data_IF_888036774918
#
_entry.id   IF_888036774918
#
_cell.length_a   1.000
_cell.length_b   1.000
_cell.length_c   1.000
_cell.angle_alpha   90.00
_cell.angle_beta   90.00
_cell.angle_gamma   90.00
#
_symmetry.space_group_name_H-M   'P 1'
#
loop_
_entity.id
_entity.type
_entity.pdbx_description
1 polymer ?
#
# COMPACT_ATOMS: atom_id res chain seq x y z
N UNK A 1 -29.80 4.41 -7.34
CA UNK A 1 -29.85 3.26 -7.75
C UNK A 1 -29.36 2.25 -6.40
N UNK A 2 -30.70 1.28 -6.00
CA UNK A 2 -30.41 0.42 -4.54
C UNK A 2 -29.87 -0.70 -5.42
N UNK A 3 -28.75 -1.22 -4.97
CA UNK A 3 -28.00 -2.53 -5.12
C UNK A 3 -28.86 -4.27 -4.59
N UNK A 4 -29.01 -5.07 -5.81
CA UNK A 4 -29.75 -6.19 -4.75
C UNK A 4 -28.98 -7.00 -3.69
N UNK A 5 -29.44 -7.38 -3.09
CA UNK A 5 -29.05 -8.15 -2.09
C UNK A 5 -28.59 -9.41 -2.50
N UNK A 6 -28.71 -10.12 -3.64
CA UNK A 6 -27.73 -10.91 -4.56
C UNK A 6 -26.17 -10.06 -5.13
N UNK A 7 -26.05 -8.91 -5.41
CA UNK A 7 -24.97 -8.06 -5.76
C UNK A 7 -24.14 -8.23 -4.71
N UNK A 8 -24.72 -7.49 -3.44
CA UNK A 8 -23.85 -7.16 -1.93
C UNK A 8 -23.74 -8.88 -1.85
N UNK A 9 -24.25 -9.89 -1.65
CA UNK A 9 -23.43 -11.02 -1.54
C UNK A 9 -21.80 -11.64 -2.23
N UNK A 10 -22.48 -11.34 -3.58
CA UNK A 10 -21.23 -11.62 -5.15
C UNK A 10 -20.05 -10.95 -4.28
N UNK A 11 -20.09 -9.69 -4.70
CA UNK A 11 -19.19 -8.17 -4.43
C UNK A 11 -18.91 -7.93 -2.94
N UNK A 12 -19.24 -9.04 -1.76
CA UNK A 12 -18.89 -9.09 -0.36
C UNK A 12 -17.31 -8.93 0.03
N UNK A 13 -16.59 -8.35 0.37
CA UNK A 13 -15.21 -8.32 0.66
C UNK A 13 -15.06 -9.44 2.28
N UNK A 14 -13.89 -10.05 2.11
CA UNK A 14 -13.86 -10.52 3.36
C UNK A 14 -12.23 -10.05 3.93
N UNK A 15 -12.07 -10.65 4.54
CA UNK A 15 -10.39 -10.57 5.68
C UNK A 15 -9.80 -11.44 4.44
N UNK A 16 -8.73 -11.12 3.85
CA UNK A 16 -7.43 -11.90 3.22
C UNK A 16 -7.91 -11.62 1.89
N UNK A 17 -8.78 -10.84 1.91
CA UNK A 17 -9.05 -10.66 0.28
C UNK A 17 -8.15 -9.94 -0.82
N UNK A 18 -7.45 -9.84 -2.01
CA UNK A 18 -6.59 -9.51 -2.05
C UNK A 18 -7.36 -8.65 -3.32
N UNK A 19 -7.20 -7.15 -2.84
CA UNK A 19 -7.56 -6.15 -4.33
C UNK A 19 -6.41 -5.27 -4.96
N UNK A 20 -7.12 -5.70 -5.96
CA UNK A 20 -6.11 -4.85 -7.15
C UNK A 20 -6.71 -3.53 -8.17
N UNK A 21 -6.02 -2.81 -8.77
CA UNK A 21 -6.89 -1.94 -9.80
C UNK A 21 -6.15 -2.45 -10.95
N UNK A 22 -7.39 -2.37 -12.15
CA UNK A 22 -7.51 -3.46 -12.71
C UNK A 22 -6.72 -2.36 -14.18
N UNK A 23 -6.61 -1.03 -14.08
CA UNK A 23 -5.50 0.08 -14.59
C UNK A 23 -5.56 0.46 -14.05
N UNK A 24 -4.56 2.08 -14.60
CA UNK A 24 -4.12 3.41 -14.26
C UNK A 24 -2.47 3.26 -15.04
N UNK A 25 -2.17 4.38 -14.49
CA UNK A 25 -0.85 4.50 -14.64
C UNK A 25 -0.04 3.61 -14.46
N UNK A 26 0.92 2.90 -15.97
CA UNK A 26 2.09 1.84 -15.56
C UNK A 26 2.46 1.38 -14.70
N UNK A 27 3.01 2.94 -14.07
CA UNK A 27 3.97 2.77 -12.57
C UNK A 27 2.69 2.27 -11.29
N UNK A 28 1.57 2.31 -11.56
CA UNK A 28 0.74 1.83 -10.39
C UNK A 28 -0.01 0.87 -10.65
N UNK A 29 0.79 -0.27 -11.97
CA UNK A 29 -0.18 -1.10 -12.33
C UNK A 29 0.75 -2.23 -11.28
N UNK A 30 -0.48 -3.36 -10.77
CA UNK A 30 -0.37 -4.35 -9.89
C UNK A 30 -0.52 -3.88 -8.49
N UNK A 31 -0.61 -2.54 -8.15
CA UNK A 31 -1.12 -2.02 -6.92
C UNK A 31 -1.73 -2.83 -6.12
N UNK A 32 -1.77 -3.26 -4.93
CA UNK A 32 -2.73 -3.43 -4.74
C UNK A 32 -2.31 -4.01 -2.99
N UNK A 33 -3.72 -3.91 -2.01
CA UNK A 33 -3.52 -4.40 -0.67
C UNK A 33 -4.35 -5.57 -0.30
N UNK A 34 -4.46 -5.97 0.70
CA UNK A 34 -5.27 -7.14 1.17
C UNK A 34 -6.45 -6.01 2.13
N UNK A 35 -7.63 -7.04 2.05
CA UNK A 35 -9.04 -6.29 3.02
C UNK A 35 -8.81 -7.03 4.68
N UNK A 36 -8.31 -5.96 5.13
CA UNK A 36 -8.62 -6.17 6.60
C UNK A 36 -9.96 -6.15 7.32
N UNK A 37 -11.05 -6.35 7.04
CA UNK A 37 -12.61 -6.10 7.08
C UNK A 37 -12.49 -4.67 8.25
N UNK A 38 -12.23 -4.17 7.96
CA UNK A 38 -12.03 -2.90 8.93
C UNK A 38 -13.40 -2.21 8.84
N UNK A 39 -14.48 -2.86 7.80
CA UNK A 39 -15.84 -2.04 7.53
C UNK A 39 -16.69 -3.00 7.28
N UNK A 40 -17.90 -3.30 8.01
CA UNK A 40 -18.82 -4.26 7.90
C UNK A 40 -19.60 -3.90 6.79
N UNK A 41 -20.37 -5.06 5.72
CA UNK A 41 -20.80 -5.20 4.62
C UNK A 41 -19.80 -4.49 3.65
N UNK A 42 -18.77 -4.42 3.74
CA UNK A 42 -18.08 -3.49 2.26
C UNK A 42 -18.28 -4.61 0.71
N UNK A 43 -18.00 -3.68 -0.14
CA UNK A 43 -18.37 -4.19 -1.67
C UNK A 43 -17.52 -3.69 -2.19
N UNK A 44 -16.47 -4.19 -3.15
CA UNK A 44 -15.83 -3.35 -4.63
C UNK A 44 -16.45 -2.80 -5.80
N UNK A 45 -16.15 -1.83 -6.20
CA UNK A 45 -16.59 -1.32 -7.38
C UNK A 45 -16.30 -1.95 -8.65
N UNK A 46 -17.07 -1.64 -9.51
CA UNK A 46 -16.24 -2.19 -11.18
C UNK A 46 -14.90 -1.59 -11.59
N UNK A 47 -13.73 -2.30 -12.17
CA UNK A 47 -12.51 -1.68 -12.05
C UNK A 47 -11.54 -2.53 -10.96
N UNK A 48 -11.88 -3.19 -9.63
CA UNK A 48 -11.39 -3.89 -9.02
C UNK A 48 -11.09 -5.07 -9.14
N UNK A 49 -10.41 -5.92 -9.33
CA UNK A 49 -10.28 -7.33 -8.95
C UNK A 49 -10.28 -7.47 -7.53
N UNK A 50 -10.65 -8.39 -6.92
CA UNK A 50 -10.80 -9.28 -6.00
C UNK A 50 -10.24 -10.86 -5.92
N UNK A 51 -9.23 -10.91 -5.47
CA UNK A 51 -8.65 -12.47 -5.61
C UNK A 51 -8.57 -13.27 -4.26
N UNK A 52 -9.18 -14.15 -4.10
CA UNK A 52 -9.63 -15.03 -2.80
C UNK A 52 -8.59 -15.78 -2.87
N UNK A 53 -7.64 -16.07 -1.62
CA UNK A 53 -6.91 -17.13 -1.79
C UNK A 53 -6.97 -18.16 -0.22
N UNK A 54 -6.91 -19.53 -0.03
CA UNK A 54 -7.09 -20.12 1.10
C UNK A 54 -5.93 -20.20 2.22
N UNK A 55 -6.44 -19.23 3.56
CA UNK A 55 -5.69 -18.50 4.33
C UNK A 55 -5.00 -20.16 4.85
N UNK A 56 -5.16 -21.02 4.76
CA UNK A 56 -4.16 -22.22 5.37
C UNK A 56 -3.05 -22.44 4.36
N UNK A 57 -3.10 -21.83 3.69
CA UNK A 57 -1.84 -22.06 2.89
C UNK A 57 -1.18 -20.50 2.46
N UNK A 58 -1.80 -19.89 2.24
CA UNK A 58 -1.27 -18.32 2.17
C UNK A 58 -1.87 -17.47 2.73
N UNK A 59 -0.70 -16.30 3.13
CA UNK A 59 -0.51 -15.26 4.36
C UNK A 59 -1.03 -13.78 2.81
N UNK A 60 -2.08 -13.68 3.42
CA UNK A 60 -2.64 -12.14 2.64
C UNK A 60 -1.56 -11.16 2.62
N UNK A 61 -0.75 -11.05 3.64
CA UNK A 61 0.34 -10.27 4.12
C UNK A 61 1.51 -9.92 2.77
N UNK A 62 1.80 -11.31 2.86
CA UNK A 62 3.03 -12.22 1.84
C UNK A 62 2.44 -11.67 0.32
N UNK A 63 1.24 -12.40 0.49
CA UNK A 63 0.70 -12.12 -1.04
C UNK A 63 0.77 -10.54 -1.71
N UNK A 64 0.53 -9.96 -0.89
CA UNK A 64 0.42 -8.60 -0.67
C UNK A 64 1.69 -7.53 -1.14
N UNK A 65 2.69 -8.46 -0.33
CA UNK A 65 4.40 -7.83 -0.76
C UNK A 65 4.77 -8.15 -1.78
N UNK A 66 4.51 -9.56 -1.96
CA UNK A 66 5.07 -10.54 -3.26
C UNK A 66 4.62 -9.88 -4.67
N UNK A 67 3.49 -9.22 -4.62
CA UNK A 67 2.52 -8.38 -6.06
C UNK A 67 3.49 -7.00 -5.79
N UNK A 68 3.73 -6.56 -4.99
CA UNK A 68 3.95 -4.94 -4.68
C UNK A 68 5.52 -5.27 -4.92
N UNK A 69 6.12 -6.21 -5.05
CA UNK A 69 7.13 -6.31 -5.41
C UNK A 69 8.49 -6.16 -6.56
N UNK A 70 9.17 -5.73 -7.07
CA UNK A 70 9.91 -5.45 -8.20
C UNK A 70 9.45 -6.66 -9.09
N UNK A 71 9.34 -7.95 -8.36
CA UNK A 71 9.03 -9.31 -9.33
C UNK A 71 7.41 -9.04 -9.95
N UNK A 72 6.58 -8.82 -8.69
CA UNK A 72 4.96 -8.44 -8.99
C UNK A 72 4.95 -7.44 -10.14
N UNK A 73 5.31 -6.01 -9.67
CA UNK A 73 5.09 -4.96 -10.78
C UNK A 73 5.82 -5.61 -12.22
N UNK A 74 6.85 -6.35 -12.58
CA UNK A 74 7.70 -6.12 -13.79
C UNK A 74 6.91 -7.37 -14.41
N UNK A 75 6.18 -8.27 -13.91
CA UNK A 75 5.67 -9.02 -14.11
C UNK A 75 4.06 -8.42 -14.95
N UNK A 76 3.48 -7.39 -14.06
CA UNK A 76 2.47 -6.90 -14.59
C UNK A 76 2.43 -6.15 -15.67
N UNK A 77 3.25 -5.27 -15.99
CA UNK A 77 4.12 -4.28 -16.76
C UNK A 77 4.31 -4.95 -17.94
N UNK A 78 4.93 -6.29 -18.04
CA UNK A 78 4.91 -7.20 -19.34
C UNK A 78 4.28 -7.67 -19.87
N UNK A 79 2.87 -7.82 -18.72
CA UNK A 79 1.82 -8.47 -19.56
C UNK A 79 0.50 -7.69 -19.87
N UNK A 80 0.73 -6.28 -19.31
CA UNK A 80 -0.45 -5.48 -19.54
C UNK A 80 -0.50 -5.31 -21.06
N UNK A 81 -1.55 -4.76 -21.48
CA UNK A 81 -2.46 -4.18 -22.44
C UNK A 81 -2.03 -2.46 -22.31
N UNK A 82 -1.01 -1.69 -23.00
CA UNK A 82 -1.03 -0.42 -23.29
C UNK A 82 -1.67 0.13 -24.43
N UNK A 83 -2.19 1.26 -23.97
CA UNK A 83 -2.94 1.96 -24.85
C UNK A 83 -2.11 3.64 -24.58
N UNK A 84 -2.86 4.61 -24.92
CA UNK A 84 -2.30 5.89 -25.22
C UNK A 84 -2.39 6.66 -23.36
N UNK A 85 -1.46 6.61 -22.80
CA UNK A 85 -1.04 6.70 -20.85
C UNK A 85 -2.05 6.00 -20.56
N UNK A 86 -2.77 4.92 -21.02
CA UNK A 86 -3.11 3.55 -19.48
C UNK A 86 -2.40 2.40 -20.01
N UNK A 87 -1.95 1.99 -19.26
CA UNK A 87 -1.44 0.31 -18.97
C UNK A 87 -3.48 -0.44 -18.52
N UNK A 88 -3.90 -1.43 -18.53
CA UNK A 88 -4.36 -2.41 -17.98
C UNK A 88 -4.21 -3.50 -18.12
N UNK A 89 -4.48 -4.74 -17.10
CA UNK A 89 -4.29 -6.05 -16.52
C UNK A 89 -5.86 -6.69 -16.60
N UNK A 90 -6.20 -7.66 -17.08
CA UNK A 90 -6.94 -8.83 -17.25
C UNK A 90 -7.12 -9.80 -15.96
N UNK A 91 -8.38 -10.41 -16.18
CA UNK A 91 -8.48 -11.66 -15.52
C UNK A 91 -7.31 -12.99 -15.57
N UNK A 92 -7.05 -12.83 -17.05
CA UNK A 92 -6.23 -13.88 -17.36
C UNK A 92 -4.85 -14.08 -17.10
N UNK A 93 -4.40 -12.46 -16.82
CA UNK A 93 -3.14 -12.21 -16.61
C UNK A 93 -2.75 -12.24 -15.46
N UNK A 94 -4.12 -11.93 -14.32
CA UNK A 94 -4.05 -12.36 -12.73
C UNK A 94 -3.75 -13.64 -12.46
N UNK A 95 -4.76 -14.79 -13.17
CA UNK A 95 -4.80 -15.99 -13.05
C UNK A 95 -3.50 -16.78 -13.31
N UNK A 96 -2.34 -15.94 -14.54
CA UNK A 96 -0.96 -16.23 -14.50
C UNK A 96 -0.19 -16.08 -13.82
N UNK A 97 -0.27 -15.25 -12.89
CA UNK A 97 1.02 -14.84 -11.83
C UNK A 97 1.49 -15.88 -10.95
N UNK A 98 2.82 -16.42 -11.42
CA UNK A 98 3.61 -17.42 -10.49
C UNK A 98 3.46 -16.97 -8.97
N UNK A 99 3.05 -17.18 -8.39
CA UNK A 99 3.30 -17.10 -6.57
C UNK A 99 4.16 -18.22 -6.38
N UNK A 100 5.46 -17.09 -5.56
CA UNK A 100 6.39 -18.15 -4.69
C UNK A 100 6.27 -18.54 -3.55
N UNK A 101 5.61 -19.46 -2.97
CA UNK A 101 4.97 -19.89 -2.25
C UNK A 101 5.32 -21.27 -1.11
N UNK A 102 6.74 -20.46 -0.15
CA UNK A 102 6.90 -21.34 1.15
C UNK A 102 6.42 -21.84 1.79
N UNK A 103 6.52 -22.30 2.64
CA UNK A 103 5.50 -22.75 3.42
C UNK A 103 4.86 -21.82 4.65
N UNK A 104 3.78 -21.71 5.06
CA UNK A 104 3.22 -20.42 5.70
C UNK A 104 3.74 -19.64 7.10
N UNK A 105 4.97 -21.01 7.68
CA UNK A 105 5.48 -20.88 8.61
C UNK A 105 6.58 -19.34 8.06
N UNK A 106 7.17 -19.79 6.95
CA UNK A 106 8.09 -18.87 6.27
C UNK A 106 7.56 -17.58 5.66
N UNK A 107 6.56 -18.04 5.27
CA UNK A 107 5.48 -16.52 4.55
C UNK A 107 5.37 -15.19 5.77
N UNK A 108 4.98 -15.83 6.65
CA UNK A 108 4.63 -15.20 8.20
C UNK A 108 6.15 -14.36 8.86
N UNK A 109 7.05 -15.54 8.74
CA UNK A 109 8.52 -14.87 8.90
C UNK A 109 9.08 -13.95 8.10
N UNK A 110 8.91 -13.83 6.42
CA UNK A 110 9.24 -12.73 6.45
C UNK A 110 8.51 -11.90 6.09
N UNK A 111 7.53 -11.60 6.60
CA UNK A 111 5.88 -10.74 6.54
C UNK A 111 6.54 -9.73 7.87
N UNK A 112 7.04 -10.83 9.10
CA UNK A 112 7.37 -9.89 10.38
C UNK A 112 8.53 -9.04 10.28
N UNK A 113 9.60 -9.83 9.15
CA UNK A 113 11.24 -9.14 8.72
C UNK A 113 10.51 -8.10 7.99
N UNK A 114 9.47 -7.78 7.18
CA UNK A 114 9.57 -6.70 5.71
C UNK A 114 8.85 -5.71 7.15
N UNK A 115 7.94 -5.96 7.82
CA UNK A 115 6.94 -4.64 8.71
C UNK A 115 7.73 -4.04 9.59
N UNK A 116 8.84 -4.74 10.20
CA UNK A 116 10.18 -4.30 10.82
C UNK A 116 10.67 -3.42 10.18
N UNK A 117 11.34 -3.59 8.78
CA UNK A 117 11.65 -2.89 8.32
C UNK A 117 10.95 -1.53 7.25
N UNK A 118 9.79 -1.73 7.29
CA UNK A 118 9.03 -0.53 6.95
C UNK A 118 8.65 0.63 8.24
N UNK A 119 8.70 -0.27 9.23
CA UNK A 119 8.06 0.76 10.36
C UNK A 119 9.39 1.19 10.62
N UNK A 120 10.60 1.23 10.82
CA UNK A 120 12.01 1.58 10.90
C UNK A 120 11.73 2.63 10.13
N UNK A 121 11.97 2.46 8.28
CA UNK A 121 11.79 3.30 7.31
C UNK A 121 10.88 4.50 7.33
N UNK A 122 9.72 4.03 8.06
CA UNK A 122 8.69 5.41 8.23
C UNK A 122 8.98 6.12 9.60
N UNK A 123 9.79 5.82 10.66
CA UNK A 123 10.22 6.47 11.50
C UNK A 123 11.31 7.58 11.11
N UNK A 124 11.87 6.86 10.37
CA UNK A 124 13.05 8.07 9.65
C UNK A 124 12.43 9.26 8.67
N UNK A 125 11.46 8.83 8.05
CA UNK A 125 10.76 9.57 7.88
C UNK A 125 10.40 10.72 7.76
N UNK A 126 9.45 10.20 9.00
CA UNK A 126 8.51 11.21 9.84
C UNK A 126 9.41 12.02 10.87
N UNK A 127 10.93 11.36 11.41
CA UNK A 127 11.54 12.57 12.06
C UNK A 127 11.88 13.57 11.03
N UNK A 128 12.47 13.23 9.77
CA UNK A 128 12.97 14.27 8.80
C UNK A 128 11.96 15.42 8.19
N UNK A 129 10.55 14.86 8.10
CA UNK A 129 9.76 15.65 7.64
C UNK A 129 9.09 16.84 9.06
N UNK A 130 9.39 16.35 10.33
CA UNK A 130 9.11 17.04 11.40
C UNK A 130 10.37 17.81 11.67
N UNK A 131 11.68 17.56 11.23
CA UNK A 131 12.87 18.17 11.13
C UNK A 131 12.67 19.38 10.03
N UNK A 132 11.93 19.14 9.03
CA UNK A 132 11.49 20.45 7.68
C UNK A 132 10.87 21.05 8.07
N UNK A 133 9.73 20.90 9.13
CA UNK A 133 8.81 22.05 9.49
C UNK A 133 9.60 22.92 10.13
N UNK A 134 10.50 22.06 11.67
CA UNK A 134 11.07 23.14 12.39
C UNK A 134 12.29 24.03 11.54
N UNK A 135 12.48 23.83 10.73
CA UNK A 135 14.16 24.81 10.13
C UNK A 135 12.80 25.56 9.14
N UNK A 136 11.63 25.36 8.60
CA UNK A 136 10.32 26.51 8.06
C UNK A 136 10.62 27.34 9.03
N UNK A 137 9.92 27.14 10.25
CA UNK A 137 9.78 27.96 11.18
C UNK A 137 10.38 28.96 11.73
N UNK A 138 11.89 27.95 11.45
CA UNK A 138 13.34 28.35 12.76
C UNK A 138 12.94 29.86 12.74
N UNK A 139 13.03 30.92 11.33
CA UNK A 139 13.10 32.38 10.80
C UNK A 139 12.13 33.08 11.89
N UNK A 140 11.36 32.63 11.95
CA UNK A 140 9.80 33.27 12.99
C UNK A 140 10.04 33.22 14.37
N UNK A 141 11.23 31.83 14.38
CA UNK A 141 11.01 32.31 15.66
C UNK A 141 12.04 32.78 16.26
N UNK A 142 13.38 33.05 15.22
CA UNK A 142 14.59 33.47 15.58
C UNK A 142 13.88 35.13 15.83
N UNK A 143 13.12 35.39 14.75
CA UNK A 143 12.68 36.95 14.54
C UNK A 143 11.66 37.34 16.14
N UNK A 144 11.08 36.28 16.44
CA UNK A 144 10.16 36.64 17.85
C UNK A 144 11.38 36.79 19.18
N UNK A 145 12.57 36.11 19.20
CA UNK A 145 13.38 35.95 19.85
C UNK A 145 14.45 36.89 20.12
N UNK A 146 14.55 37.70 19.38
CA UNK A 146 15.22 39.06 18.73
C UNK A 146 14.45 39.97 19.41
N UNK A 147 13.23 40.36 18.56
CA UNK A 147 12.13 41.47 19.10
C UNK A 147 12.00 41.39 20.63
N UNK A 148 12.17 40.15 21.76
CA UNK A 148 11.66 39.85 22.78
C UNK A 148 13.02 40.32 23.88
N UNK A 149 14.17 40.16 22.96
CA UNK A 149 15.70 40.79 23.83
C UNK A 149 16.06 39.21 24.25
N UNK A 150 15.79 38.21 23.85
CA UNK A 150 15.83 37.08 24.27
C UNK A 150 17.13 36.06 23.87
N UNK A 151 17.85 36.74 22.64
CA UNK A 151 19.02 36.78 21.96
C UNK A 151 19.95 36.85 22.87
N UNK A 152 20.38 38.19 23.79
CA UNK A 152 21.26 38.43 23.84
C UNK A 152 22.06 37.78 25.35
N UNK A 153 20.97 37.13 26.18
CA UNK A 153 20.97 36.59 27.12
C UNK A 153 21.41 35.30 28.23
N UNK A 154 23.13 35.05 26.86
CA UNK A 154 23.70 33.97 26.60
C UNK A 154 25.36 34.42 26.83
N UNK A 155 25.78 35.43 26.97
CA UNK A 155 27.25 35.99 26.83
C UNK A 155 27.13 37.00 28.04
N UNK A 156 27.64 35.70 29.18
CA UNK A 156 28.28 36.52 30.35
C UNK A 156 29.03 35.07 30.92
#
# INVERSE_FOLDING_TARGET
>A
MAISKEEIKKLNLKYGDILLTEGGDPDKLGRGTFWRDQISECIHQNHIFRVRFDLKRFSPEFISYQIGSSYGKKYFLDHAKQTTGIATINQKVLRKFALMSPSLTEQKRIVDYLDEMMACSDKTLNALEDQMKYIEQLPAKILQKAFNGELLNGST
#
